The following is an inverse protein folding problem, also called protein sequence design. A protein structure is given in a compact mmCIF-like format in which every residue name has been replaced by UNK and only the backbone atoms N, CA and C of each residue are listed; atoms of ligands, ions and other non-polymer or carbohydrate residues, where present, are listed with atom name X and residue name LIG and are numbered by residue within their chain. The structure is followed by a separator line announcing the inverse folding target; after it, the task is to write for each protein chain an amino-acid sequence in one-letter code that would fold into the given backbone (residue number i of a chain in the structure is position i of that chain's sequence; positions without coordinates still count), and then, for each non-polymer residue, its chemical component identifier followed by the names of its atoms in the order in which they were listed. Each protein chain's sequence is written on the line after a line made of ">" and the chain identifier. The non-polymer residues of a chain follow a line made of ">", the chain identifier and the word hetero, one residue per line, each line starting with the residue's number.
data_IF_380340045996
#
_entry.id   IF_380340045996
#
_cell.length_a   1.000
_cell.length_b   1.000
_cell.length_c   1.000
_cell.angle_alpha   90.00
_cell.angle_beta   90.00
_cell.angle_gamma   90.00
#
_symmetry.space_group_name_H-M   'P 1'
#
loop_
_entity.id
_entity.type
_entity.pdbx_description
1 polymer ?
#
# COMPACT_ATOMS: atom_id res chain seq x y z
N UNK A 1 8.28 25.02 13.17
CA UNK A 1 8.32 24.48 11.87
C UNK A 1 8.27 24.89 10.57
N UNK A 2 9.14 24.52 10.00
CA UNK A 2 9.41 25.30 8.60
C UNK A 2 7.67 24.33 8.37
N UNK A 3 6.92 25.28 7.29
CA UNK A 3 6.07 24.90 6.70
C UNK A 3 6.79 23.87 5.28
N UNK A 4 7.40 22.82 5.36
CA UNK A 4 7.84 21.96 4.30
C UNK A 4 6.88 21.45 3.27
N UNK A 5 6.44 22.16 2.23
CA UNK A 5 5.51 21.88 1.07
C UNK A 5 6.02 20.43 0.54
N UNK A 6 6.40 19.69 1.05
CA UNK A 6 6.69 18.37 0.61
C UNK A 6 5.60 17.46 -0.09
N UNK A 7 4.64 18.05 -0.57
CA UNK A 7 3.36 17.05 -1.35
C UNK A 7 3.07 16.72 -0.69
N UNK A 8 2.60 15.65 -1.31
CA UNK A 8 0.96 14.43 -0.72
C UNK A 8 1.62 13.10 -0.93
N UNK A 9 1.28 12.36 0.43
CA UNK A 9 1.85 10.94 0.72
C UNK A 9 1.33 10.22 -0.48
N UNK A 10 1.76 9.32 -1.87
CA UNK A 10 1.24 8.58 -2.64
C UNK A 10 1.68 7.11 -2.69
N UNK A 11 1.16 6.31 -2.41
CA UNK A 11 1.68 5.18 -2.11
C UNK A 11 1.91 4.11 -3.54
N UNK A 12 1.22 4.64 -4.71
CA UNK A 12 0.92 3.91 -6.03
C UNK A 12 2.86 4.30 -6.52
N UNK A 13 2.64 5.58 -6.25
CA UNK A 13 4.23 6.21 -6.81
C UNK A 13 5.22 5.14 -6.95
N UNK A 14 5.53 4.25 -6.14
CA UNK A 14 6.92 3.27 -6.56
C UNK A 14 6.67 2.40 -7.33
N UNK A 15 5.51 2.24 -7.13
CA UNK A 15 4.54 0.40 -8.12
C UNK A 15 4.48 0.88 -9.36
N UNK A 16 4.39 2.75 -9.81
CA UNK A 16 3.79 3.05 -11.24
C UNK A 16 4.91 3.59 -11.78
N UNK A 17 6.00 3.75 -10.58
CA UNK A 17 7.32 4.40 -11.61
C UNK A 17 7.93 2.78 -12.05
N UNK A 18 8.14 1.94 -10.94
CA UNK A 18 8.67 0.59 -11.77
C UNK A 18 7.60 -0.27 -12.82
N UNK A 19 6.41 0.33 -13.00
CA UNK A 19 5.97 -0.22 -14.18
C UNK A 19 6.29 0.64 -15.15
N UNK A 20 6.40 1.89 -15.37
CA UNK A 20 6.77 2.84 -16.42
C UNK A 20 7.85 2.57 -16.71
N UNK A 21 9.30 2.46 -16.01
CA UNK A 21 10.69 1.99 -16.35
C UNK A 21 10.60 0.83 -16.72
N UNK A 22 9.65 0.10 -17.02
CA UNK A 22 10.45 -1.65 -17.02
C UNK A 22 11.04 -2.28 -15.72
N UNK A 23 11.19 -1.78 -14.78
CA UNK A 23 12.15 -2.27 -13.55
C UNK A 23 10.83 -3.36 -12.86
N UNK A 24 11.97 -4.40 -12.97
CA UNK A 24 11.41 -5.60 -12.38
C UNK A 24 11.97 -5.53 -9.97
N UNK A 25 10.70 -6.07 -9.89
CA UNK A 25 11.60 -5.97 -8.26
C UNK A 25 10.15 -6.84 -7.67
N UNK A 26 10.47 -7.68 -6.56
CA UNK A 26 9.75 -9.16 -6.26
C UNK A 26 8.62 -8.43 -4.94
N UNK A 27 8.89 -7.42 -4.65
CA UNK A 27 8.95 -6.86 -2.91
C UNK A 27 9.02 -5.55 -2.99
N UNK A 28 7.27 -5.00 -2.92
CA UNK A 28 7.89 -3.47 -2.93
C UNK A 28 7.72 -3.27 -0.85
N UNK A 29 8.01 -2.50 -0.34
CA UNK A 29 8.21 -2.33 1.29
C UNK A 29 7.41 -0.72 1.33
N UNK A 30 6.66 -0.22 1.96
CA UNK A 30 6.39 0.79 2.67
C UNK A 30 6.55 1.62 3.66
N UNK A 31 7.38 2.35 3.75
CA UNK A 31 7.52 2.56 5.48
C UNK A 31 6.61 3.73 5.88
N UNK A 32 6.14 4.09 6.55
CA UNK A 32 4.74 5.37 6.30
C UNK A 32 4.78 5.44 7.67
N UNK A 33 4.31 6.98 7.86
CA UNK A 33 4.03 7.24 9.51
C UNK A 33 2.44 7.17 9.45
N UNK A 34 1.81 7.71 8.33
CA UNK A 34 0.61 7.90 8.28
C UNK A 34 0.32 7.17 7.07
N UNK A 35 -1.03 6.78 6.96
CA UNK A 35 -1.87 6.18 5.27
C UNK A 35 -2.35 7.78 4.87
N UNK A 36 -2.19 7.26 3.34
CA UNK A 36 -2.57 8.01 2.38
C UNK A 36 -3.91 7.56 2.32
N UNK A 37 -4.57 8.73 2.19
CA UNK A 37 -6.98 8.57 1.28
C UNK A 37 -6.48 7.64 0.05
N UNK A 38 -5.49 7.11 -0.67
CA UNK A 38 -6.05 6.08 -1.51
C UNK A 38 -5.95 4.77 -1.26
N UNK A 39 -6.59 4.33 -0.64
CA UNK A 39 -6.67 3.05 0.00
C UNK A 39 -8.05 2.18 -0.46
N UNK A 40 -7.72 0.80 -0.27
CA UNK A 40 -9.45 0.00 -1.05
C UNK A 40 -10.43 0.31 0.17
N UNK A 41 -10.57 -0.12 1.37
CA UNK A 41 -11.58 0.18 2.61
C UNK A 41 -12.23 0.79 2.80
N UNK A 42 -13.37 0.34 3.01
CA UNK A 42 -14.10 2.12 3.87
C UNK A 42 -13.91 2.45 5.67
N UNK A 43 -14.15 3.34 5.74
CA UNK A 43 -14.02 4.33 6.93
C UNK A 43 -14.61 3.27 8.19
N UNK A 44 -15.78 2.43 8.01
CA UNK A 44 -16.87 1.79 8.56
C UNK A 44 -16.22 0.55 9.00
N UNK A 45 -15.64 -0.02 7.76
CA UNK A 45 -15.01 -1.66 8.16
C UNK A 45 -13.39 -1.58 9.47
N UNK A 46 -12.97 -0.26 8.87
CA UNK A 46 -11.85 -0.29 9.87
C UNK A 46 -11.55 0.24 11.09
N UNK A 47 -12.56 0.21 11.95
CA UNK A 47 -12.56 -0.19 13.31
C UNK A 47 -12.16 1.52 13.78
N UNK A 48 -11.40 2.47 13.84
CA UNK A 48 -10.88 3.16 14.37
C UNK A 48 -11.15 5.03 13.52
N UNK A 49 -10.85 5.92 14.92
CA UNK A 49 -11.27 7.41 15.27
C UNK A 49 -9.44 8.14 14.47
N UNK A 50 -8.99 8.12 13.25
CA UNK A 50 -8.02 8.55 12.93
C UNK A 50 -8.58 9.84 11.43
N UNK A 51 -7.46 10.72 11.59
CA UNK A 51 -8.03 11.63 10.48
C UNK A 51 -7.44 11.42 8.35
N UNK A 52 -8.21 10.01 8.15
CA UNK A 52 -8.12 9.53 7.05
C UNK A 52 -9.62 9.82 6.14
N UNK A 53 -9.64 10.92 5.95
CA UNK A 53 -10.44 11.45 4.87
C UNK A 53 -11.04 11.15 3.55
N UNK A 54 -11.71 9.86 3.32
CA UNK A 54 -12.86 9.87 1.92
C UNK A 54 -11.88 8.83 0.97
N UNK A 55 -12.05 7.67 1.14
CA UNK A 55 -12.03 6.36 0.68
C UNK A 55 -12.58 5.89 -0.14
N UNK A 56 -12.04 6.24 -1.70
CA UNK A 56 -13.52 6.13 -2.40
C UNK A 56 -13.64 4.72 -3.04
N UNK A 57 -14.53 4.03 -3.57
CA UNK A 57 -14.62 2.57 -4.96
C UNK A 57 -13.31 3.52 -6.00
N UNK A 58 -13.01 2.46 -6.49
CA UNK A 58 -12.28 2.68 -7.76
C UNK A 58 -12.56 3.74 -8.72
N UNK A 59 -11.95 5.06 -8.87
CA UNK A 59 -12.81 6.02 -9.22
C UNK A 59 -13.69 5.38 -10.71
N UNK A 60 -14.86 6.48 -11.09
CA UNK A 60 -15.80 5.51 -11.89
C UNK A 60 -14.98 5.86 -13.25
N UNK A 61 -15.17 4.90 -14.04
CA UNK A 61 -14.52 4.88 -15.78
C UNK A 61 -14.63 6.39 -16.24
N UNK A 62 -15.75 6.77 -15.92
CA UNK A 62 -16.20 8.16 -16.73
C UNK A 62 -15.68 9.16 -16.19
N UNK A 63 -14.59 9.44 -15.06
CA UNK A 63 -13.67 10.38 -14.54
C UNK A 63 -12.40 10.26 -14.94
N UNK A 64 -12.01 11.76 -15.25
CA UNK A 64 -10.70 11.84 -15.32
C UNK A 64 -9.44 11.48 -13.87
N UNK A 65 -10.10 10.79 -12.90
CA UNK A 65 -9.45 10.74 -11.65
C UNK A 65 -8.36 9.34 -11.84
N UNK A 66 -6.97 9.37 -11.47
CA UNK A 66 -5.94 8.67 -11.79
C UNK A 66 -6.13 8.19 -10.48
N UNK A 67 -6.06 6.49 -10.26
CA UNK A 67 -6.84 5.73 -9.36
C UNK A 67 -5.32 5.23 -8.44
N UNK A 68 -5.08 6.10 -7.81
CA UNK A 68 -3.25 6.20 -6.86
C UNK A 68 -3.95 5.01 -5.49
N UNK A 69 -4.33 3.80 -5.80
CA UNK A 69 -4.33 2.95 -4.84
C UNK A 69 -2.83 1.96 -4.81
N UNK A 70 -2.59 1.30 -3.87
CA UNK A 70 -1.09 0.79 -4.07
C UNK A 70 -1.48 -0.45 -4.29
N UNK A 71 -2.73 -0.77 -4.11
CA UNK A 71 -3.07 -2.60 -3.87
C UNK A 71 -3.55 -2.68 -5.83
N UNK A 72 -4.18 -1.96 -5.87
CA UNK A 72 -4.52 -1.55 -7.58
C UNK A 72 -2.98 -1.15 -8.68
N UNK A 73 -2.46 -0.53 -7.57
CA UNK A 73 -1.26 -0.18 -8.68
C UNK A 73 -0.57 -1.80 -8.75
N UNK A 74 -0.51 -2.52 -7.56
CA UNK A 74 0.11 -3.51 -7.48
C UNK A 74 -0.15 -4.58 -8.54
N UNK A 75 -1.45 -4.91 -8.57
CA UNK A 75 -2.17 -5.51 -9.49
C UNK A 75 -1.99 -5.09 -11.04
N UNK A 76 -1.68 -4.32 -11.57
CA UNK A 76 -1.58 -3.64 -12.96
C UNK A 76 0.08 -3.61 -12.64
N UNK A 77 0.63 -4.09 -11.87
CA UNK A 77 1.98 -4.22 -12.20
C UNK A 77 2.27 -5.59 -12.26
N UNK A 78 1.54 -6.30 -11.77
CA UNK A 78 1.78 -8.17 -11.88
C UNK A 78 1.38 -8.18 -13.08
N UNK A 79 0.38 -7.44 -14.03
CA UNK A 79 0.38 -7.69 -14.96
C UNK A 79 1.31 -7.38 -15.79
N UNK A 80 1.82 -6.88 -16.04
CA UNK A 80 2.62 -5.95 -16.96
C UNK A 80 4.61 -6.09 -16.69
N UNK A 81 4.66 -7.03 -15.40
CA UNK A 81 6.07 -7.26 -15.24
C UNK A 81 6.08 -8.37 -14.26
N UNK A 82 5.84 -8.18 -12.97
CA UNK A 82 6.46 -9.23 -12.07
C UNK A 82 5.38 -9.77 -11.65
N UNK A 83 4.36 -11.11 -11.96
CA UNK A 83 3.04 -11.53 -11.76
C UNK A 83 3.14 -11.85 -10.45
N UNK A 84 4.46 -12.10 -9.53
CA UNK A 84 4.05 -12.62 -8.05
C UNK A 84 4.39 -11.28 -7.02
N UNK A 85 4.13 -10.45 -7.46
CA UNK A 85 4.72 -9.16 -7.05
C UNK A 85 4.40 -8.96 -5.47
N UNK A 86 4.91 -9.08 -4.48
CA UNK A 86 4.51 -8.32 -3.47
C UNK A 86 4.14 -7.49 -2.79
N UNK A 87 3.50 -6.62 -1.68
CA UNK A 87 3.17 -5.36 -1.04
C UNK A 87 3.48 -5.44 0.38
N UNK A 88 4.12 -4.83 0.78
CA UNK A 88 4.44 -5.17 2.83
C UNK A 88 4.12 -2.85 3.12
N UNK A 89 3.25 -3.13 3.59
CA UNK A 89 3.18 -1.92 4.33
C UNK A 89 3.54 -1.60 6.00
N UNK A 90 4.07 -1.08 6.31
CA UNK A 90 4.52 -0.94 7.60
C UNK A 90 4.37 -0.19 8.39
N UNK A 91 3.67 0.52 9.16
CA UNK A 91 3.32 1.72 10.25
C UNK A 91 4.32 2.01 11.03
N UNK A 92 5.24 2.90 11.11
CA UNK A 92 5.72 3.37 11.99
C UNK A 92 5.04 4.11 13.48
N UNK A 93 3.38 4.16 12.83
CA UNK A 93 2.79 5.14 14.24
C UNK A 93 2.02 3.42 14.38
N UNK A 94 1.39 3.88 15.90
CA UNK A 94 0.39 2.89 16.28
C UNK A 94 -0.82 2.94 15.94
N UNK A 95 -1.53 3.44 14.72
CA UNK A 95 -2.58 3.58 14.15
C UNK A 95 -2.75 2.05 13.12
N UNK A 96 -4.28 1.71 13.50
CA UNK A 96 -4.57 0.54 12.58
C UNK A 96 -4.27 0.99 11.21
N UNK A 97 -3.42 0.05 10.23
CA UNK A 97 -3.74 0.14 9.15
C UNK A 97 -4.90 -1.31 8.67
N UNK A 98 -5.26 -0.84 7.13
CA UNK A 98 -6.02 -1.74 6.72
C UNK A 98 -5.81 -1.72 5.03
N UNK A 99 -4.63 -1.90 4.41
CA UNK A 99 -4.29 -1.83 2.62
C UNK A 99 -5.43 -1.98 2.00
N UNK A 100 -5.74 -3.50 2.27
CA UNK A 100 -6.49 -4.58 1.40
C UNK A 100 -7.83 -5.01 2.47
N UNK A 101 -8.83 -5.05 1.43
CA UNK A 101 -10.12 -6.02 2.20
C UNK A 101 -10.18 -7.40 2.04
N UNK A 102 -9.03 -8.15 2.16
CA UNK A 102 -8.74 -9.20 1.96
C UNK A 102 -9.26 -10.08 0.91
N UNK A 103 -9.70 -9.37 0.05
CA UNK A 103 -9.88 -10.29 -1.70
C UNK A 103 -8.37 -10.11 -2.09
N UNK A 104 -7.31 -9.30 -2.00
CA UNK A 104 -5.83 -8.95 -2.83
C UNK A 104 -5.13 -10.40 -2.07
N UNK A 105 -4.66 -10.87 -2.51
CA UNK A 105 -3.61 -11.60 -2.31
C UNK A 105 -1.84 -11.30 -2.34
N UNK A 106 -1.13 -11.67 -0.90
CA UNK A 106 0.56 -11.05 -1.61
C UNK A 106 0.85 -9.32 -0.69
N UNK A 107 0.03 -9.30 0.27
CA UNK A 107 -0.06 -8.07 0.56
C UNK A 107 -0.05 -7.77 2.26
N UNK A 108 0.94 -7.35 3.41
CA UNK A 108 1.37 -7.70 4.55
C UNK A 108 1.12 -6.49 5.07
N UNK A 109 0.26 -6.00 5.76
CA UNK A 109 0.21 -4.83 6.96
C UNK A 109 0.94 -4.67 8.05
N UNK A 110 2.30 -4.28 8.59
CA UNK A 110 2.86 -4.55 9.55
C UNK A 110 2.67 -3.23 10.77
N UNK A 111 2.44 -3.04 11.73
CA UNK A 111 2.07 -1.68 12.57
C UNK A 111 3.28 -2.20 14.05
N UNK A 112 3.81 -0.86 13.55
CA UNK A 112 5.56 -0.93 14.82
C UNK A 112 6.39 -1.58 13.74
N UNK A 113 7.94 -1.55 14.66
CA UNK A 113 9.01 -1.76 13.99
C UNK A 113 9.18 -2.99 15.51
N UNK A 114 9.56 -3.95 15.17
CA UNK A 114 10.05 -4.85 16.48
C UNK A 114 11.51 -5.91 15.76
N UNK A 115 11.78 -6.55 16.91
CA UNK A 115 13.37 -7.12 16.61
C UNK A 115 12.71 -8.48 15.48
N UNK A 116 11.46 -8.32 15.49
CA UNK A 116 10.92 -10.10 15.11
C UNK A 116 10.45 -9.63 13.12
N UNK A 117 9.95 -8.33 13.14
CA UNK A 117 9.59 -7.64 12.03
C UNK A 117 10.09 -8.10 10.76
N UNK A 118 11.87 -8.18 10.82
CA UNK A 118 12.79 -8.82 9.49
C UNK A 118 12.31 -10.30 9.43
N UNK A 119 11.79 -11.56 10.48
CA UNK A 119 11.51 -12.72 10.08
C UNK A 119 10.66 -12.87 9.50
N UNK A 120 9.50 -11.77 9.99
CA UNK A 120 7.80 -11.49 9.21
C UNK A 120 8.07 -11.46 7.85
N UNK A 121 8.83 -10.76 7.36
CA UNK A 121 9.17 -10.18 6.00
C UNK A 121 9.81 -11.09 5.31
N UNK A 122 10.45 -11.52 5.84
CA UNK A 122 11.57 -12.64 5.03
C UNK A 122 10.21 -14.28 4.86
N UNK A 123 9.65 -14.51 5.85
CA UNK A 123 8.66 -15.48 5.74
C UNK A 123 7.55 -15.48 4.60
N UNK A 124 7.05 -14.09 4.84
CA UNK A 124 5.89 -13.55 3.53
C UNK A 124 6.64 -13.51 2.18
N UNK A 125 7.48 -12.54 2.30
CA UNK A 125 8.32 -12.53 0.96
C UNK A 125 8.63 -14.37 0.42
N UNK A 126 8.95 -15.68 1.36
CA UNK A 126 9.24 -16.66 0.70
C UNK A 126 8.04 -16.98 0.82
N UNK A 127 6.88 -16.87 0.48
CA UNK A 127 5.97 -17.65 0.68
C UNK A 127 5.53 -18.39 2.00
N UNK A 128 5.69 -18.45 2.79
CA UNK A 128 5.63 -19.37 4.01
C UNK A 128 4.10 -19.07 4.72
N UNK A 129 3.90 -18.03 4.29
CA UNK A 129 1.99 -17.36 4.48
C UNK A 129 1.06 -16.36 3.64
N UNK A 130 0.59 -16.43 2.90
CA UNK A 130 0.22 -15.07 2.28
C UNK A 130 -1.20 -14.36 2.55
#
# INVERSE_FOLDING_TARGET
>A
MQNANLGRVQLDAPIEWAAKNNENFDVFIHMVDRTTRYMELDRTARGGRGSGGRYGPPPAENKELIDHCPVRALERYRDKAVRKAKLIVMSLASHRLETTDGSHEGILDIVGVDEHVPKVMDAFVLGQFE
#
